data_IF_290333401560
#
_entry.id   IF_290333401560
#
_cell.length_a   1.000
_cell.length_b   1.000
_cell.length_c   1.000
_cell.angle_alpha   90.00
_cell.angle_beta   90.00
_cell.angle_gamma   90.00
#
_symmetry.space_group_name_H-M   'P 1'
#
loop_
_entity.id
_entity.type
_entity.pdbx_description
1 polymer ?
#
# COMPACT_ATOMS: atom_id res chain seq x y z
N UNK A 1 -14.12 -29.64 10.02
CA UNK A 1 -14.18 -28.34 11.14
C UNK A 1 -12.99 -27.04 10.81
N UNK A 2 -13.57 -26.18 10.07
CA UNK A 2 -12.36 -25.45 9.82
C UNK A 2 -12.26 -24.16 10.62
N UNK A 3 -11.48 -23.58 11.31
CA UNK A 3 -11.87 -22.43 12.25
C UNK A 3 -11.24 -21.40 10.96
N UNK A 4 -12.68 -20.35 10.99
CA UNK A 4 -12.26 -19.29 10.51
C UNK A 4 -10.77 -18.33 11.20
N UNK A 5 -9.83 -18.18 10.43
CA UNK A 5 -9.15 -17.52 11.13
C UNK A 5 -9.69 -15.81 10.42
N UNK A 6 -9.79 -14.74 11.08
CA UNK A 6 -9.85 -13.78 10.63
C UNK A 6 -9.14 -13.44 9.32
N UNK A 7 -9.19 -12.58 8.12
CA UNK A 7 -8.36 -12.42 7.22
C UNK A 7 -7.21 -11.63 7.94
N UNK A 8 -7.29 -10.64 8.63
CA UNK A 8 -6.04 -10.13 9.52
C UNK A 8 -5.16 -11.55 10.26
N UNK A 9 -5.50 -12.54 10.79
CA UNK A 9 -4.45 -13.13 11.11
C UNK A 9 -3.51 -13.96 10.33
N UNK A 10 -4.94 -14.76 9.19
CA UNK A 10 -4.19 -15.19 8.47
C UNK A 10 -2.58 -14.48 7.62
N UNK A 11 -2.79 -12.88 7.08
CA UNK A 11 -2.57 -12.39 6.77
C UNK A 11 -0.70 -12.06 7.53
N UNK A 12 -1.25 -11.98 8.45
CA UNK A 12 -0.03 -11.52 9.65
C UNK A 12 0.89 -13.00 9.87
N UNK A 13 0.68 -13.81 9.68
CA UNK A 13 1.46 -14.94 9.47
C UNK A 13 2.32 -14.91 8.44
N UNK A 14 1.61 -14.63 7.58
CA UNK A 14 2.42 -14.35 6.25
C UNK A 14 3.31 -13.21 5.96
N UNK A 15 2.41 -12.11 6.33
CA UNK A 15 3.21 -10.74 6.32
C UNK A 15 4.81 -11.69 7.24
N UNK A 16 4.47 -11.81 8.09
CA UNK A 16 5.92 -11.76 9.12
C UNK A 16 6.29 -13.01 9.17
N UNK A 17 6.13 -13.99 8.31
CA UNK A 17 7.03 -14.77 7.59
C UNK A 17 7.98 -14.18 5.96
N UNK A 18 7.27 -13.52 5.31
CA UNK A 18 7.74 -13.14 4.60
C UNK A 18 8.45 -11.93 4.71
N UNK A 19 8.34 -11.03 5.79
CA UNK A 19 9.64 -10.35 6.37
C UNK A 19 11.00 -10.85 6.98
N UNK A 20 10.76 -11.80 7.43
CA UNK A 20 11.92 -12.62 7.91
C UNK A 20 12.45 -13.35 6.48
N UNK A 21 11.98 -13.43 5.78
CA UNK A 21 12.44 -14.32 4.66
C UNK A 21 13.34 -13.64 3.50
N UNK A 22 12.32 -12.25 3.33
CA UNK A 22 13.14 -10.77 2.70
C UNK A 22 14.34 -10.11 3.58
N UNK A 23 14.31 -10.77 4.88
CA UNK A 23 15.06 -9.95 5.65
C UNK A 23 15.00 -8.55 5.79
N UNK A 24 13.43 -8.07 5.46
CA UNK A 24 13.16 -6.82 5.81
C UNK A 24 12.73 -6.42 7.43
N UNK A 25 13.64 -5.56 7.93
CA UNK A 25 13.19 -5.21 9.20
C UNK A 25 12.16 -3.60 8.75
N UNK A 26 11.44 -4.49 9.39
CA UNK A 26 10.03 -3.41 9.60
C UNK A 26 9.55 -3.24 11.18
N UNK A 27 9.34 -1.99 11.33
CA UNK A 27 8.46 -0.92 12.85
C UNK A 27 7.23 -1.99 13.27
N UNK A 28 7.10 -2.60 14.30
CA UNK A 28 5.43 -3.71 14.33
C UNK A 28 4.31 -2.36 13.96
N UNK A 29 4.21 -0.97 14.05
CA UNK A 29 3.33 -0.39 13.53
C UNK A 29 3.07 -0.56 12.07
N UNK A 30 4.08 -0.52 11.22
CA UNK A 30 4.61 -0.56 9.62
C UNK A 30 3.98 -2.05 9.42
N UNK A 31 4.37 -2.99 10.16
CA UNK A 31 3.92 -4.19 9.68
C UNK A 31 2.47 -4.69 10.03
N UNK A 32 1.90 -4.29 11.20
CA UNK A 32 0.32 -4.21 11.48
C UNK A 32 -0.55 -3.89 10.25
N UNK A 33 0.01 -2.35 9.84
CA UNK A 33 -0.54 -1.45 8.42
C UNK A 33 -0.68 -2.21 7.50
N UNK A 34 0.52 -3.24 7.03
CA UNK A 34 0.55 -3.45 5.73
C UNK A 34 -0.01 -5.05 6.02
N UNK A 35 -0.38 -5.91 7.21
CA UNK A 35 -1.54 -6.60 7.60
C UNK A 35 -3.44 -6.30 7.55
N UNK A 36 -3.37 -5.29 7.82
CA UNK A 36 -4.59 -4.20 7.68
C UNK A 36 -4.95 -3.76 6.37
N UNK A 37 -4.08 -3.40 5.53
CA UNK A 37 -4.07 -3.17 4.39
C UNK A 37 -4.51 -4.31 3.10
N UNK A 38 -3.63 -5.50 3.57
CA UNK A 38 -3.80 -6.30 2.77
C UNK A 38 -5.59 -7.01 3.12
N UNK A 39 -5.86 -7.38 4.46
CA UNK A 39 -6.72 -7.74 4.60
C UNK A 39 -7.79 -7.10 4.25
N UNK A 40 -7.73 -5.71 4.45
CA UNK A 40 -8.73 -4.60 3.65
C UNK A 40 -9.27 -4.79 2.12
N UNK A 41 -8.52 -5.21 1.24
CA UNK A 41 -8.86 -5.27 -0.14
C UNK A 41 -9.05 -6.51 -0.57
N UNK A 42 -8.67 -7.24 0.43
CA UNK A 42 -9.39 -8.67 0.13
C UNK A 42 -11.13 -9.20 0.42
N UNK A 43 -10.91 -8.32 1.51
CA UNK A 43 -12.96 -8.46 2.20
C UNK A 43 -13.78 -6.89 1.51
N UNK A 44 -12.60 -5.99 1.06
CA UNK A 44 -13.79 -5.11 -0.16
C UNK A 44 -12.84 -4.77 -0.88
N UNK A 45 -12.77 -5.56 -2.08
CA UNK A 45 -12.45 -4.93 -3.58
C UNK A 45 -13.22 -3.74 -3.63
N UNK A 46 -12.65 -2.52 -4.33
CA UNK A 46 -12.60 -1.51 -4.46
C UNK A 46 -14.03 -1.23 -5.00
N UNK A 47 -15.54 -0.94 -4.42
CA UNK A 47 -16.47 -1.03 -4.95
C UNK A 47 -16.07 0.51 -6.42
N UNK A 48 -16.05 -0.18 -7.56
CA UNK A 48 -15.68 0.44 -8.86
C UNK A 48 -16.06 1.91 -9.12
N UNK A 49 -16.13 3.01 -8.60
CA UNK A 49 -16.60 4.32 -8.61
C UNK A 49 -15.51 5.01 -9.64
N UNK A 50 -16.24 5.86 -10.36
CA UNK A 50 -15.94 6.12 -11.49
C UNK A 50 -14.00 7.04 -11.69
N UNK A 51 -13.57 7.36 -10.29
CA UNK A 51 -12.72 8.07 -10.07
C UNK A 51 -11.57 6.73 -10.04
N UNK A 52 -11.63 5.43 -9.70
CA UNK A 52 -10.97 4.14 -9.68
C UNK A 52 -10.41 3.95 -11.02
N UNK A 53 -11.07 4.65 -12.24
CA UNK A 53 -10.53 4.40 -13.78
C UNK A 53 -9.81 5.05 -14.13
N UNK A 54 -9.37 5.63 -13.25
CA UNK A 54 -7.98 7.18 -13.75
C UNK A 54 -6.55 6.44 -13.70
N UNK A 55 -5.97 6.63 -14.48
CA UNK A 55 -4.59 6.06 -13.86
C UNK A 55 -4.06 6.92 -12.81
N UNK A 56 -3.49 6.44 -11.80
CA UNK A 56 -3.26 6.55 -11.09
C UNK A 56 -1.98 7.73 -10.78
N UNK A 57 -1.42 8.55 -11.70
CA UNK A 57 -0.43 9.37 -11.94
C UNK A 57 -1.35 10.57 -11.79
N UNK A 58 -2.48 10.16 -12.65
CA UNK A 58 -3.39 11.58 -12.80
C UNK A 58 -4.04 11.98 -11.37
N UNK A 59 -4.59 10.71 -10.70
CA UNK A 59 -4.87 10.79 -9.34
C UNK A 59 -4.03 11.50 -8.48
N UNK A 60 -3.08 11.12 -8.18
CA UNK A 60 -1.88 11.94 -7.93
C UNK A 60 -1.64 13.34 -8.04
N UNK A 61 -1.80 13.65 -8.93
CA UNK A 61 -1.98 14.88 -9.34
C UNK A 61 -2.70 15.87 -9.05
N UNK A 62 -4.00 15.33 -8.87
CA UNK A 62 -5.81 15.89 -7.95
C UNK A 62 -4.68 15.64 -7.02
N UNK A 63 -4.79 14.90 -6.08
CA UNK A 63 -4.60 14.45 -4.72
C UNK A 63 -3.58 15.74 -4.06
N UNK A 64 -2.64 15.79 -4.59
CA UNK A 64 -1.56 17.25 -4.43
C UNK A 64 -1.68 18.58 -4.69
N UNK A 65 -3.16 19.13 -5.41
CA UNK A 65 -3.56 20.04 -5.52
C UNK A 65 -5.24 20.02 -4.79
N UNK A 66 -5.65 18.53 -4.31
CA UNK A 66 -6.84 19.36 -2.98
C UNK A 66 -5.95 19.48 -1.42
N UNK A 67 -6.61 19.91 -0.77
CA UNK A 67 -5.41 20.31 0.86
C UNK A 67 -6.58 19.43 1.56
N UNK A 68 -5.94 19.92 2.62
CA UNK A 68 -6.31 19.35 4.05
C UNK A 68 -7.06 17.44 4.38
N UNK A 69 -7.93 16.82 4.85
CA UNK A 69 -8.25 15.80 5.13
C UNK A 69 -8.49 15.02 3.44
N UNK A 70 -8.81 15.51 2.48
CA UNK A 70 -9.01 15.01 0.89
C UNK A 70 -7.99 14.64 0.53
N UNK A 71 -6.99 15.50 0.67
CA UNK A 71 -5.59 15.35 0.47
C UNK A 71 -5.17 13.89 0.93
N UNK A 72 -5.26 13.53 2.08
CA UNK A 72 -4.74 12.69 2.67
C UNK A 72 -5.45 11.32 2.19
N UNK A 73 -6.92 11.23 2.51
CA UNK A 73 -7.13 10.52 1.82
C UNK A 73 -7.09 9.50 0.28
N UNK A 74 -7.23 10.68 -0.60
CA UNK A 74 -6.54 10.32 -1.55
C UNK A 74 -5.35 9.48 -1.68
N UNK A 75 -4.43 10.58 -1.12
CA UNK A 75 -2.58 9.68 -0.95
C UNK A 75 -2.96 8.63 -0.50
N UNK A 76 -3.47 8.16 0.73
CA UNK A 76 -3.27 6.97 1.37
C UNK A 76 -3.84 5.55 0.32
N UNK A 77 -4.99 6.54 -0.16
CA UNK A 77 -5.35 4.91 -1.31
C UNK A 77 -4.93 5.07 -2.33
N UNK A 78 -4.03 5.73 -2.54
CA UNK A 78 -3.00 5.31 -4.20
C UNK A 78 -1.87 5.29 -3.64
N UNK A 79 -1.34 5.46 -2.17
CA UNK A 79 -0.51 4.25 -1.86
C UNK A 79 -0.30 2.83 -1.49
N UNK A 80 -1.78 2.72 -0.78
CA UNK A 80 -1.98 1.32 -0.79
C UNK A 80 -2.34 0.76 -1.79
N UNK A 81 -3.05 1.06 -2.54
CA UNK A 81 -3.48 0.51 -3.76
C UNK A 81 -2.07 -0.13 -4.70
N UNK A 82 -1.49 0.94 -4.97
CA UNK A 82 0.58 1.01 -5.44
C UNK A 82 0.76 -0.51 -4.90
N UNK A 83 0.94 -0.43 -3.54
CA UNK A 83 1.50 -1.74 -2.92
C UNK A 83 1.01 -2.51 -2.82
N UNK A 84 -0.59 -3.23 -2.69
CA UNK A 84 -1.37 -4.06 -3.26
C UNK A 84 -1.21 -4.49 -4.08
N UNK A 85 -1.38 -3.69 -5.47
CA UNK A 85 -1.02 -3.86 -6.85
C UNK A 85 0.08 -4.53 -7.46
N UNK A 86 1.35 -3.84 -6.76
CA UNK A 86 2.56 -4.24 -7.11
C UNK A 86 2.98 -5.26 -6.58
N UNK A 87 2.54 -6.10 -5.40
CA UNK A 87 3.05 -7.05 -4.44
C UNK A 87 2.45 -8.10 -4.97
N UNK A 88 0.97 -8.28 -5.14
CA UNK A 88 0.33 -9.36 -5.71
C UNK A 88 -0.22 -9.31 -6.91
N UNK A 89 0.41 -8.81 -7.95
CA UNK A 89 0.61 -8.81 -9.31
C UNK A 89 1.86 -8.96 -9.90
N UNK A 90 2.76 -8.38 -9.63
CA UNK A 90 3.78 -8.51 -9.62
C UNK A 90 4.12 -9.26 -10.78
N UNK A 91 4.29 -10.64 -10.78
CA UNK A 91 4.23 -11.46 -11.49
C UNK A 91 3.31 -11.14 -13.10
N UNK A 92 2.27 -10.97 -13.19
CA UNK A 92 1.18 -10.63 -14.32
C UNK A 92 1.98 -9.01 -14.82
N UNK A 93 2.66 -7.89 -14.15
CA UNK A 93 2.82 -6.69 -14.90
C UNK A 93 3.86 -6.77 -15.18
N UNK A 94 4.71 -7.94 -15.00
CA UNK A 94 6.38 -7.97 -15.91
C UNK A 94 6.03 -8.23 -17.28
N UNK A 95 5.05 -8.44 -17.86
CA UNK A 95 4.54 -8.87 -19.35
C UNK A 95 3.61 -7.39 -19.73
N UNK A 96 3.72 -6.52 -19.12
CA UNK A 96 2.74 -5.21 -19.75
C UNK A 96 3.28 -3.90 -19.71
N UNK A 97 2.71 -2.93 -20.33
CA UNK A 97 3.29 -1.93 -20.82
C UNK A 97 3.68 -0.69 -19.39
N UNK A 98 2.90 -1.15 -18.70
CA UNK A 98 3.28 -0.19 -16.94
C UNK A 98 3.60 -1.62 -16.26
N UNK A 99 4.67 -1.73 -16.20
CA UNK A 99 5.44 -1.81 -14.78
C UNK A 99 5.44 -2.04 -13.70
N UNK A 100 5.96 -2.48 -12.46
CA UNK A 100 5.87 -2.93 -11.58
C UNK A 100 6.56 -1.49 -11.06
N UNK A 101 7.72 -1.08 -11.63
CA UNK A 101 7.95 0.71 -11.29
C UNK A 101 7.34 1.47 -11.05
N UNK A 102 6.49 1.43 -11.94
CA UNK A 102 5.49 2.90 -11.90
C UNK A 102 4.38 2.70 -10.57
N UNK A 103 3.81 1.66 -10.04
CA UNK A 103 3.63 1.49 -9.07
C UNK A 103 4.47 1.89 -7.93
N UNK A 104 5.40 1.26 -7.86
CA UNK A 104 6.24 1.58 -6.98
C UNK A 104 7.04 3.24 -6.65
N UNK A 105 6.94 3.60 -8.04
CA UNK A 105 7.21 5.45 -8.01
C UNK A 105 6.17 5.63 -7.33
N UNK A 106 4.93 5.76 -7.92
CA UNK A 106 4.01 6.86 -7.56
C UNK A 106 3.40 6.17 -5.97
N UNK A 107 3.24 5.39 -5.69
CA UNK A 107 3.14 4.60 -4.28
C UNK A 107 3.88 4.94 -3.60
N UNK A 108 5.58 5.20 -4.05
CA UNK A 108 6.30 5.79 -3.02
C UNK A 108 6.35 7.28 -3.09
N UNK A 109 6.28 7.82 -4.30
CA UNK A 109 5.48 9.24 -3.83
C UNK A 109 4.57 9.54 -3.41
N UNK A 110 3.50 8.95 -2.88
CA UNK A 110 2.38 9.04 -2.15
C UNK A 110 2.29 9.17 -0.67
N UNK A 111 2.60 8.01 -0.22
CA UNK A 111 3.70 7.51 0.85
C UNK A 111 4.58 8.62 1.89
N UNK A 112 5.46 9.19 0.95
CA UNK A 112 6.26 10.22 1.51
C UNK A 112 5.59 11.69 1.05
N UNK A 113 4.14 11.85 0.55
CA UNK A 113 3.98 12.99 0.87
C UNK A 113 2.75 13.04 2.01
N UNK A 114 2.16 11.51 2.29
CA UNK A 114 1.53 11.44 3.83
C UNK A 114 2.43 11.51 5.12
N UNK A 115 3.91 11.07 5.18
CA UNK A 115 4.77 10.81 5.82
C UNK A 115 5.19 12.43 6.50
N UNK A 116 4.88 13.64 5.91
CA UNK A 116 5.03 14.88 6.05
C UNK A 116 4.07 15.61 6.96
N UNK A 117 2.69 14.65 6.76
CA UNK A 117 1.86 15.25 8.25
C UNK A 117 1.87 14.93 9.28
N UNK A 118 2.75 15.99 10.20
CA UNK A 118 3.74 15.62 11.64
C UNK A 118 2.40 15.75 12.58
N UNK A 119 1.65 16.27 12.58
CA UNK A 119 0.35 15.74 13.44
C UNK A 119 -0.29 14.15 13.43
N UNK A 120 -0.61 13.68 12.28
CA UNK A 120 -0.17 11.99 11.89
C UNK A 120 0.01 10.69 12.83
N UNK A 121 -0.45 10.05 13.66
CA UNK A 121 0.36 9.05 14.35
C UNK A 121 0.98 7.78 13.36
N UNK A 122 0.44 7.94 12.00
CA UNK A 122 0.94 6.89 10.66
C UNK A 122 1.79 7.82 10.22
N UNK A 123 2.53 8.98 10.68
CA UNK A 123 3.47 9.48 9.15
C UNK A 123 4.92 9.02 9.54
N UNK A 124 4.96 8.03 11.06
CA UNK A 124 6.45 7.37 10.90
C UNK A 124 6.48 6.21 10.00
N UNK A 125 4.80 5.63 9.98
CA UNK A 125 4.77 4.64 9.31
C UNK A 125 4.86 4.66 7.72
N UNK A 126 4.20 5.42 7.18
CA UNK A 126 4.31 6.09 5.93
C UNK A 126 6.09 6.68 5.45
N UNK A 127 6.14 7.04 5.95
CA UNK A 127 7.93 7.28 6.16
C UNK A 127 8.47 5.97 5.39
N UNK A 128 8.28 5.31 6.70
CA UNK A 128 9.00 3.84 6.03
C UNK A 128 8.66 3.26 5.05
N UNK A 129 7.43 3.11 5.03
CA UNK A 129 6.69 2.59 3.60
C UNK A 129 6.95 3.11 2.17
N UNK A 130 7.33 4.22 2.22
CA UNK A 130 7.87 5.52 0.84
C UNK A 130 9.84 4.99 0.95
N UNK A 131 9.90 4.92 1.81
CA UNK A 131 11.73 4.37 2.35
C UNK A 131 11.95 2.67 1.46
N UNK A 132 10.92 2.13 2.19
CA UNK A 132 11.19 0.72 1.90
C UNK A 132 10.37 0.13 0.79
N UNK A 133 9.58 0.84 -0.07
CA UNK A 133 8.57 0.36 -0.89
C UNK A 133 8.59 -0.86 -1.71
N UNK A 134 9.98 -1.02 -3.00
CA UNK A 134 9.96 -1.96 -3.22
C UNK A 134 10.32 -3.17 -2.09
N UNK A 135 11.11 -3.52 -0.67
CA UNK A 135 11.26 -4.23 0.01
C UNK A 135 9.39 -5.06 0.57
N UNK A 136 8.75 -3.55 0.63
CA UNK A 136 7.14 -4.15 0.95
C UNK A 136 6.17 -4.91 -0.27
N UNK A 137 7.18 -4.60 -1.24
CA UNK A 137 6.23 -5.34 -2.56
C UNK A 137 6.42 -6.48 -2.59
N UNK A 138 7.73 -7.20 -2.21
CA UNK A 138 7.96 -8.11 -2.05
C UNK A 138 7.54 -9.11 -0.77
N UNK A 139 6.60 -8.27 0.15
CA UNK A 139 6.40 -8.93 1.33
C UNK A 139 5.02 -9.04 0.76
N UNK A 140 3.77 -8.42 0.40
CA UNK A 140 2.54 -8.28 -0.02
C UNK A 140 1.93 -9.44 -1.52
#
# INVERSE_FOLDING_TARGET
MVRRESAVEFFKELVDGALANQRLAANELTAFYVVQLLANFVERPSSGDEDDTAPLALRLGQALETGGMRQRTSLKHIGDLSLFVSGFFSDSLNRKVVDVDYYVSIGGYAYMALSRFETDTFSPVFAELAEKFVGFVDVC
#
